data_IF_711584171681
#
_entry.id   IF_711584171681
#
_cell.length_a   1.000
_cell.length_b   1.000
_cell.length_c   1.000
_cell.angle_alpha   90.00
_cell.angle_beta   90.00
_cell.angle_gamma   90.00
#
_symmetry.space_group_name_H-M   'P 1'
#
loop_
_entity.id
_entity.type
_entity.pdbx_description
1 polymer ?
#
# COMPACT_ATOMS: atom_id res chain seq x y z
N UNK A 1 1.48 16.88 36.67
CA UNK A 1 0.88 15.27 36.36
C UNK A 1 1.82 14.26 35.81
N UNK A 2 2.09 13.28 36.93
CA UNK A 2 2.77 12.22 36.97
C UNK A 2 2.82 10.87 35.36
N UNK A 3 3.27 10.85 34.92
CA UNK A 3 3.58 9.71 33.77
C UNK A 3 2.77 8.64 33.78
N UNK A 4 2.41 8.11 35.75
CA UNK A 4 1.08 7.09 35.80
C UNK A 4 -0.38 7.83 35.29
N UNK A 5 -0.64 9.20 35.61
CA UNK A 5 -1.97 9.87 35.37
C UNK A 5 -1.74 10.25 34.11
N UNK A 6 -0.81 10.51 33.17
CA UNK A 6 -1.00 10.42 31.71
C UNK A 6 -1.18 8.90 31.08
N UNK A 7 -0.34 7.49 31.56
CA UNK A 7 -1.19 6.39 31.32
C UNK A 7 -2.48 6.23 31.52
N UNK A 8 -2.67 6.53 32.75
CA UNK A 8 -4.16 6.40 33.42
C UNK A 8 -5.02 7.35 32.13
N UNK A 9 -5.21 8.13 31.87
CA UNK A 9 -5.56 9.28 30.88
C UNK A 9 -5.88 8.75 29.84
N UNK A 10 -4.83 8.07 28.91
CA UNK A 10 -4.95 7.14 27.94
C UNK A 10 -5.40 6.04 28.09
N UNK A 11 -5.61 5.22 29.43
CA UNK A 11 -6.55 3.92 29.02
C UNK A 11 -7.94 4.30 29.32
N UNK A 12 -8.80 5.94 29.67
CA UNK A 12 -9.29 5.90 30.51
C UNK A 12 -9.93 6.29 29.04
N UNK A 13 -9.77 6.90 27.97
CA UNK A 13 -10.35 7.26 26.79
C UNK A 13 -10.60 5.75 25.75
N UNK A 14 -12.10 5.63 25.77
CA UNK A 14 -12.56 4.03 25.32
C UNK A 14 -12.59 2.75 25.79
N UNK A 15 -12.96 2.68 27.08
CA UNK A 15 -14.11 1.35 27.15
C UNK A 15 -14.49 0.64 26.00
N UNK A 16 -14.31 -0.57 25.29
CA UNK A 16 -14.51 -0.95 24.71
C UNK A 16 -16.24 -1.60 24.97
N UNK A 17 -17.03 -0.59 24.84
CA UNK A 17 -18.86 -1.27 25.13
C UNK A 17 -19.23 -2.07 24.03
N UNK A 18 -18.92 -3.59 24.01
CA UNK A 18 -19.44 -4.71 23.99
C UNK A 18 -21.04 -4.24 23.46
N UNK A 19 -21.65 -4.40 22.75
CA UNK A 19 -23.11 -4.51 22.77
C UNK A 19 -23.61 -6.17 23.40
N UNK A 20 -23.91 -5.97 24.37
CA UNK A 20 -24.33 -7.71 24.83
C UNK A 20 -25.24 -8.34 24.45
N UNK A 21 -25.86 -8.21 23.46
CA UNK A 21 -26.95 -8.63 22.91
C UNK A 21 -26.47 -9.67 21.16
N UNK A 22 -25.29 -8.29 20.40
CA UNK A 22 -24.54 -9.08 19.93
C UNK A 22 -23.25 -9.81 19.96
N UNK A 23 -22.90 -9.73 21.16
CA UNK A 23 -21.79 -10.83 21.97
C UNK A 23 -22.85 -12.06 22.20
N UNK A 24 -24.25 -11.78 22.71
CA UNK A 24 -24.94 -13.17 23.22
C UNK A 24 -25.39 -14.15 21.15
N UNK A 25 -25.42 -12.92 20.84
CA UNK A 25 -26.11 -13.52 19.13
C UNK A 25 -24.02 -14.69 18.92
N UNK A 26 -23.25 -13.69 18.76
CA UNK A 26 -21.89 -14.34 18.21
C UNK A 26 -21.55 -15.66 19.45
N UNK A 27 -22.13 -15.64 20.49
CA UNK A 27 -21.70 -16.97 21.52
C UNK A 27 -22.82 -18.09 21.25
N UNK A 28 -24.15 -17.92 20.47
CA UNK A 28 -24.91 -18.84 20.48
C UNK A 28 -24.60 -19.35 19.03
N UNK A 29 -24.49 -18.58 17.88
CA UNK A 29 -23.68 -19.02 16.45
C UNK A 29 -22.41 -19.45 16.70
N UNK A 30 -21.71 -19.62 17.73
CA UNK A 30 -20.11 -20.85 18.35
C UNK A 30 -21.11 -21.88 18.49
N UNK A 31 -22.31 -21.86 19.56
CA UNK A 31 -22.51 -23.01 19.78
C UNK A 31 -23.32 -24.31 18.47
N UNK A 32 -23.99 -22.59 17.77
CA UNK A 32 -24.46 -23.76 17.00
C UNK A 32 -24.11 -24.29 15.73
N UNK A 33 -22.98 -23.65 15.30
CA UNK A 33 -21.49 -24.28 14.40
C UNK A 33 -21.25 -25.37 15.18
N UNK A 34 -20.54 -25.51 16.47
CA UNK A 34 -20.01 -26.86 16.51
C UNK A 34 -20.96 -27.93 16.43
N UNK A 35 -22.21 -27.91 17.25
CA UNK A 35 -23.31 -28.82 16.47
C UNK A 35 -23.30 -28.96 15.22
N UNK A 36 -23.60 -28.28 14.30
CA UNK A 36 -23.76 -28.21 12.91
C UNK A 36 -22.18 -29.75 12.09
N UNK A 37 -21.30 -28.85 13.00
CA UNK A 37 -19.98 -29.93 12.49
C UNK A 37 -20.52 -31.16 12.89
N UNK A 38 -20.52 -31.32 14.48
CA UNK A 38 -20.55 -32.87 14.72
C UNK A 38 -21.75 -33.65 14.07
N UNK A 39 -22.87 -33.09 13.74
CA UNK A 39 -23.64 -33.20 12.68
C UNK A 39 -23.56 -33.27 11.21
N UNK A 40 -22.50 -32.84 10.73
CA UNK A 40 -22.07 -33.61 9.54
C UNK A 40 -21.17 -34.66 9.65
N UNK A 41 -21.82 -35.43 8.69
CA UNK A 41 -20.78 -36.80 8.25
C UNK A 41 -19.29 -36.56 7.64
N UNK A 42 -18.68 -36.16 8.18
CA UNK A 42 -17.12 -35.92 7.35
C UNK A 42 -16.63 -37.22 7.15
N UNK A 43 -17.33 -38.45 6.74
CA UNK A 43 -16.68 -39.36 5.37
C UNK A 43 -17.49 -39.14 4.57
N UNK A 44 -18.54 -37.92 3.83
CA UNK A 44 -19.05 -38.00 2.69
C UNK A 44 -18.69 -36.52 2.12
N UNK A 45 -17.39 -36.00 2.81
CA UNK A 45 -17.28 -34.50 2.32
C UNK A 45 -16.26 -34.17 1.42
N UNK A 46 -15.54 -35.15 1.48
CA UNK A 46 -14.41 -35.10 0.41
C UNK A 46 -15.25 -35.24 -1.51
N UNK A 47 -16.26 -36.17 -1.13
CA UNK A 47 -16.70 -36.49 -2.77
C UNK A 47 -17.69 -35.74 -3.38
N UNK A 48 -18.17 -34.06 -2.98
CA UNK A 48 -19.24 -34.25 -3.43
C UNK A 48 -19.06 -32.65 -3.94
N UNK A 49 -20.04 -32.43 -4.66
CA UNK A 49 -20.60 -30.65 -5.47
C UNK A 49 -20.55 -29.78 -3.87
N UNK A 50 -19.70 -28.53 -4.36
CA UNK A 50 -20.04 -27.85 -3.57
C UNK A 50 -21.37 -26.94 -3.23
N UNK A 51 -22.27 -27.10 -4.80
CA UNK A 51 -23.52 -26.55 -4.20
C UNK A 51 -24.24 -27.26 -3.15
N UNK A 52 -24.63 -29.16 -3.48
CA UNK A 52 -24.98 -29.64 -2.75
C UNK A 52 -24.67 -29.65 -0.94
N UNK A 53 -23.06 -29.46 -0.76
CA UNK A 53 -22.83 -29.04 0.29
C UNK A 53 -23.46 -28.06 0.89
N UNK A 54 -23.09 -26.78 0.77
CA UNK A 54 -23.75 -25.46 0.75
C UNK A 54 -25.75 -25.90 1.36
N UNK A 55 -26.11 -26.60 0.18
CA UNK A 55 -27.95 -26.69 0.57
C UNK A 55 -27.58 -27.82 1.60
N UNK A 56 -27.29 -28.70 1.81
CA UNK A 56 -27.38 -29.23 3.42
C UNK A 56 -26.78 -29.04 4.64
N UNK A 57 -26.02 -28.08 4.64
CA UNK A 57 -25.36 -26.95 5.78
C UNK A 57 -26.22 -25.96 6.11
N UNK A 58 -26.89 -25.55 4.81
CA UNK A 58 -28.12 -24.68 5.09
C UNK A 58 -29.51 -25.31 6.19
N UNK A 59 -29.93 -26.53 5.10
CA UNK A 59 -30.55 -27.28 5.61
C UNK A 59 -30.28 -27.82 6.97
N UNK A 60 -29.53 -28.43 7.14
CA UNK A 60 -29.42 -28.49 8.93
C UNK A 60 -29.12 -27.55 9.51
N UNK A 61 -28.44 -26.34 9.13
CA UNK A 61 -28.28 -24.94 10.06
C UNK A 61 -29.82 -24.13 9.93
N UNK A 62 -30.72 -24.44 9.29
CA UNK A 62 -31.97 -24.01 9.60
C UNK A 62 -32.93 -24.96 10.51
N UNK A 63 -32.46 -25.97 10.66
CA UNK A 63 -33.28 -26.88 11.56
C UNK A 63 -32.86 -26.23 12.85
N UNK A 64 -31.34 -26.56 13.26
CA UNK A 64 -31.01 -26.40 14.40
C UNK A 64 -31.16 -24.69 15.03
N UNK A 65 -30.86 -23.97 14.16
CA UNK A 65 -31.05 -22.61 14.26
C UNK A 65 -32.54 -22.24 15.17
N UNK A 66 -33.56 -23.05 14.44
CA UNK A 66 -34.86 -23.19 14.62
C UNK A 66 -35.62 -23.71 16.73
N UNK A 67 -33.84 -24.79 16.61
CA UNK A 67 -34.57 -25.38 17.74
C UNK A 67 -33.71 -24.65 19.43
N UNK A 68 -31.96 -23.61 18.64
CA UNK A 68 -31.49 -22.94 20.02
C UNK A 68 -31.85 -21.52 19.47
N UNK A 69 -32.27 -21.07 18.68
CA UNK A 69 -32.31 -19.43 18.16
C UNK A 69 -33.87 -19.45 18.23
N UNK A 70 -35.26 -19.89 18.91
CA UNK A 70 -36.54 -19.58 19.43
C UNK A 70 -36.82 -18.39 19.50
N UNK A 71 -35.52 -17.59 20.38
CA UNK A 71 -36.15 -15.99 21.17
C UNK A 71 -35.57 -14.81 19.42
N UNK A 72 -35.11 -15.99 18.40
CA UNK A 72 -34.60 -14.73 17.64
C UNK A 72 -35.51 -14.60 16.59
N UNK A 73 -35.89 -13.42 15.98
CA UNK A 73 -36.43 -13.05 14.71
C UNK A 73 -36.26 -13.67 13.08
N UNK A 74 -37.36 -13.77 12.36
CA UNK A 74 -36.97 -14.22 10.92
C UNK A 74 -35.95 -13.80 10.39
N UNK A 75 -35.37 -12.32 10.68
CA UNK A 75 -34.11 -11.97 10.47
C UNK A 75 -33.08 -11.91 11.00
N UNK A 76 -33.05 -12.43 11.76
CA UNK A 76 -31.85 -13.07 13.33
C UNK A 76 -31.69 -14.04 12.52
N UNK A 77 -32.74 -15.10 12.16
CA UNK A 77 -32.35 -16.55 11.57
C UNK A 77 -31.47 -16.33 10.45
N UNK A 78 -32.09 -15.43 9.47
CA UNK A 78 -31.41 -15.40 8.15
C UNK A 78 -30.04 -14.47 8.11
N UNK A 79 -29.94 -14.08 9.09
CA UNK A 79 -28.79 -13.30 9.89
C UNK A 79 -27.34 -14.42 9.68
N UNK A 80 -27.75 -15.52 10.79
CA UNK A 80 -27.59 -16.66 11.66
C UNK A 80 -27.18 -17.21 10.43
N UNK A 81 -28.25 -17.75 9.39
CA UNK A 81 -27.55 -18.49 8.29
C UNK A 81 -26.35 -17.87 7.53
N UNK A 82 -26.54 -16.85 7.42
CA UNK A 82 -25.73 -16.22 6.83
C UNK A 82 -23.93 -16.35 6.78
N UNK A 83 -23.99 -15.79 8.19
CA UNK A 83 -22.56 -15.47 8.96
C UNK A 83 -21.91 -17.31 9.59
N UNK A 84 -23.42 -18.07 10.15
CA UNK A 84 -22.85 -19.80 9.48
C UNK A 84 -21.88 -19.99 8.22
N UNK A 85 -22.93 -19.76 6.56
CA UNK A 85 -22.05 -20.13 6.07
C UNK A 85 -20.58 -19.21 5.93
N UNK A 86 -20.57 -18.21 6.35
CA UNK A 86 -19.27 -17.32 6.17
C UNK A 86 -18.14 -17.93 7.08
N UNK A 87 -18.36 -18.67 8.27
CA UNK A 87 -17.85 -19.04 9.12
C UNK A 87 -17.71 -20.63 8.95
N UNK A 88 -18.23 -21.33 7.91
CA UNK A 88 -17.54 -22.65 7.04
C UNK A 88 -16.91 -22.36 6.20
N UNK A 89 -17.45 -21.44 5.23
CA UNK A 89 -16.65 -21.61 3.89
C UNK A 89 -15.89 -19.97 3.58
N UNK A 90 -16.18 -18.96 4.46
CA UNK A 90 -15.16 -17.70 4.42
C UNK A 90 -14.48 -17.44 5.22
N UNK A 91 -14.65 -16.31 6.18
CA UNK A 91 -13.70 -15.90 6.78
C UNK A 91 -14.02 -15.46 8.10
N UNK A 92 -15.44 -16.05 8.19
CA UNK A 92 -16.55 -16.07 9.21
C UNK A 92 -16.48 -14.34 9.76
N UNK A 93 -16.64 -14.23 10.93
CA UNK A 93 -16.96 -12.50 11.21
C UNK A 93 -16.65 -11.33 10.24
N UNK A 94 -15.26 -11.68 9.46
CA UNK A 94 -14.58 -10.62 9.00
C UNK A 94 -15.20 -10.57 6.99
N UNK A 95 -15.94 -11.56 6.58
CA UNK A 95 -16.14 -11.71 5.67
C UNK A 95 -17.35 -10.84 5.22
N UNK A 96 -18.19 -9.73 6.17
CA UNK A 96 -19.09 -8.90 5.50
C UNK A 96 -17.52 -7.40 5.43
N UNK A 97 -16.61 -7.37 6.21
CA UNK A 97 -15.68 -6.37 6.23
C UNK A 97 -15.05 -6.66 4.80
N UNK A 98 -14.66 -7.84 4.42
CA UNK A 98 -14.09 -8.12 3.13
C UNK A 98 -14.84 -7.96 1.70
N UNK A 99 -16.18 -7.86 2.08
CA UNK A 99 -17.05 -7.32 0.85
C UNK A 99 -17.14 -5.87 0.74
N UNK A 100 -17.00 -5.19 1.55
CA UNK A 100 -16.98 -3.61 1.23
C UNK A 100 -15.69 -2.91 0.58
N UNK A 101 -16.20 -3.08 -0.70
CA UNK A 101 -15.23 -2.27 -1.68
C UNK A 101 -14.17 -0.60 -0.82
N UNK A 102 -14.97 -0.02 0.11
CA UNK A 102 -13.99 0.94 0.44
C UNK A 102 -13.30 0.56 1.86
N UNK A 103 -12.80 -0.70 2.44
CA UNK A 103 -12.28 -0.82 3.06
C UNK A 103 -10.79 -1.40 2.42
N UNK A 104 -9.50 -0.60 3.23
CA UNK A 104 -8.59 -1.13 2.66
C UNK A 104 -7.57 -2.12 3.66
N UNK A 105 -7.93 -1.76 4.88
CA UNK A 105 -6.99 -3.05 6.06
C UNK A 105 -8.20 -3.07 7.00
N UNK A 106 -7.87 -4.21 7.68
CA UNK A 106 -8.85 -5.19 8.64
C UNK A 106 -7.78 -5.05 9.89
N UNK A 107 -8.33 -4.41 11.02
CA UNK A 107 -6.99 -4.66 12.14
C UNK A 107 -7.40 -5.50 13.35
N UNK A 108 -7.49 -6.32 13.83
CA UNK A 108 -8.06 -6.89 15.05
C UNK A 108 -7.02 -7.36 15.86
N UNK A 109 -7.27 -6.25 17.06
CA UNK A 109 -6.16 -6.35 18.34
C UNK A 109 -7.07 -7.06 18.98
N UNK A 110 -7.69 -7.95 18.94
CA UNK A 110 -8.52 -9.08 19.85
C UNK A 110 -9.82 -9.09 19.69
N UNK A 111 -10.80 -10.45 20.57
CA UNK A 111 -11.99 -10.42 19.94
C UNK A 111 -13.22 -9.53 19.94
N UNK A 112 -12.66 -8.57 20.68
CA UNK A 112 -14.00 -7.53 20.35
C UNK A 112 -13.09 -6.44 19.50
N UNK A 113 -11.92 -6.19 19.40
CA UNK A 113 -11.39 -4.44 19.17
C UNK A 113 -11.22 -5.05 17.47
N UNK A 114 -12.20 -4.27 16.60
CA UNK A 114 -11.74 -4.91 15.22
C UNK A 114 -11.67 -3.10 14.50
N UNK A 115 -10.50 -2.74 13.73
CA UNK A 115 -10.85 -1.84 13.35
C UNK A 115 -10.68 -1.79 11.86
N UNK A 116 -10.98 -1.03 11.14
CA UNK A 116 -10.70 -0.87 9.81
C UNK A 116 -9.85 0.38 9.22
N UNK A 117 -9.69 0.63 8.10
CA UNK A 117 -9.32 1.94 7.68
C UNK A 117 -10.04 2.03 6.26
N UNK A 118 -10.63 2.69 6.46
CA UNK A 118 -11.59 3.51 4.94
C UNK A 118 -11.20 4.57 4.24
N UNK A 119 -11.25 4.99 3.36
CA UNK A 119 -10.74 6.15 2.83
C UNK A 119 -9.57 6.90 3.17
N UNK A 120 -8.26 6.28 3.65
CA UNK A 120 -7.45 6.43 4.54
C UNK A 120 -7.27 6.88 5.82
N UNK A 121 -8.63 6.65 6.68
CA UNK A 121 -8.92 7.13 8.04
C UNK A 121 -9.17 5.36 8.75
N UNK A 122 -8.65 5.38 10.36
CA UNK A 122 -8.80 4.61 10.97
C UNK A 122 -9.84 4.86 11.42
N UNK A 123 -10.99 3.64 11.84
CA UNK A 123 -12.62 3.93 12.28
C UNK A 123 -12.62 2.42 13.19
N UNK A 124 -13.09 2.18 14.11
CA UNK A 124 -13.82 0.89 14.85
C UNK A 124 -15.13 0.46 13.66
N UNK A 125 -15.02 -0.75 13.46
CA UNK A 125 -15.72 -2.13 13.38
C UNK A 125 -16.85 -2.25 13.98
N UNK A 126 -18.14 -2.36 13.82
CA UNK A 126 -18.88 -3.55 14.71
C UNK A 126 -18.85 -4.65 14.98
N UNK A 127 -17.95 -5.32 14.33
CA UNK A 127 -17.87 -7.08 14.09
C UNK A 127 -16.82 -7.41 15.16
N UNK A 128 -17.38 -8.13 16.23
CA UNK A 128 -16.95 -8.85 16.96
C UNK A 128 -17.05 -10.45 16.71
N UNK A 129 -15.69 -11.34 17.53
CA UNK A 129 -15.89 -12.72 17.73
C UNK A 129 -16.55 -12.47 18.98
N UNK A 130 -16.68 -14.09 19.12
CA UNK A 130 -17.14 -14.76 20.36
C UNK A 130 -16.87 -14.71 21.56
N UNK A 131 -15.09 -14.92 21.10
CA UNK A 131 -14.14 -15.31 22.37
C UNK A 131 -12.96 -15.17 22.02
N UNK A 132 -11.40 -15.60 22.55
CA UNK A 132 -10.30 -15.44 21.97
C UNK A 132 -9.76 -16.94 21.08
N UNK A 133 -10.95 -17.83 21.97
CA UNK A 133 -10.99 -19.11 20.94
C UNK A 133 -11.46 -18.84 19.95
N UNK A 134 -12.27 -18.57 19.51
CA UNK A 134 -12.93 -18.34 18.15
C UNK A 134 -12.01 -17.95 17.30
N UNK A 135 -11.75 -16.24 17.42
CA UNK A 135 -10.57 -15.54 16.88
C UNK A 135 -9.41 -16.28 16.35
N UNK A 136 -9.11 -17.64 17.54
CA UNK A 136 -7.69 -18.25 17.21
C UNK A 136 -8.15 -19.38 15.99
N UNK A 137 -9.63 -19.84 16.52
CA UNK A 137 -10.16 -21.07 15.02
C UNK A 137 -10.12 -19.93 13.59
N UNK A 138 -10.47 -18.92 13.61
CA UNK A 138 -10.77 -18.64 12.42
C UNK A 138 -9.03 -18.11 11.27
N UNK A 139 -8.33 -17.40 12.80
CA UNK A 139 -6.84 -17.26 12.31
C UNK A 139 -6.40 -18.83 11.33
N UNK A 140 -6.10 -19.81 12.41
CA UNK A 140 -5.83 -21.48 11.97
C UNK A 140 -6.64 -21.68 10.84
N UNK A 141 -7.75 -21.34 10.50
CA UNK A 141 -8.01 -21.88 9.41
C UNK A 141 -7.87 -21.32 8.35
N UNK A 142 -7.65 -19.97 8.28
CA UNK A 142 -7.32 -19.25 7.13
C UNK A 142 -5.75 -19.57 6.72
N UNK A 143 -4.98 -19.44 7.88
CA UNK A 143 -3.50 -20.23 7.60
C UNK A 143 -3.88 -21.23 7.13
N UNK A 144 -4.69 -22.79 7.53
CA UNK A 144 -4.40 -23.35 6.56
C UNK A 144 -4.67 -23.11 5.09
N UNK A 145 -5.31 -22.67 5.20
CA UNK A 145 -6.62 -22.67 3.84
C UNK A 145 -5.48 -22.43 2.42
N UNK A 146 -4.40 -21.79 2.99
CA UNK A 146 -3.40 -20.86 2.36
C UNK A 146 -1.63 -22.05 2.73
N UNK A 147 -1.79 -22.89 2.86
CA UNK A 147 -1.27 -23.90 3.11
C UNK A 147 0.33 -23.26 4.05
N UNK A 148 -0.29 -22.89 5.04
CA UNK A 148 0.68 -22.74 6.01
C UNK A 148 0.33 -22.93 7.37
N UNK A 149 1.00 -22.54 8.28
CA UNK A 149 0.81 -23.19 9.83
C UNK A 149 1.38 -21.74 10.96
N UNK A 150 0.40 -22.10 11.72
CA UNK A 150 0.35 -21.17 12.96
C UNK A 150 -0.31 -21.80 14.34
N UNK A 151 1.02 -22.35 15.52
CA UNK A 151 0.97 -22.54 16.72
C UNK A 151 1.72 -22.00 17.59
N UNK A 152 2.07 -22.74 18.88
CA UNK A 152 2.81 -22.65 20.00
C UNK A 152 4.50 -22.76 19.38
N UNK A 153 4.66 -23.92 18.40
CA UNK A 153 6.31 -23.60 17.53
C UNK A 153 5.73 -22.48 16.74
N UNK A 154 5.58 -22.30 15.79
CA UNK A 154 5.68 -21.16 15.10
C UNK A 154 4.35 -20.30 14.98
N UNK A 155 4.62 -19.19 16.06
CA UNK A 155 3.37 -18.29 16.63
C UNK A 155 3.16 -17.62 16.00
N UNK A 156 3.94 -16.49 14.37
CA UNK A 156 3.50 -16.07 13.91
C UNK A 156 3.73 -16.43 12.40
N UNK A 157 2.84 -15.65 11.26
CA UNK A 157 2.35 -16.27 9.93
C UNK A 157 2.06 -14.58 8.77
N UNK A 158 2.95 -15.03 7.81
CA UNK A 158 2.65 -14.01 6.63
C UNK A 158 1.96 -15.19 5.61
N UNK A 159 1.06 -14.28 4.94
CA UNK A 159 -0.07 -15.05 4.56
C UNK A 159 -0.53 -14.28 2.87
N UNK A 160 -0.92 -15.11 1.78
CA UNK A 160 -1.44 -14.66 0.75
C UNK A 160 -3.06 -15.30 0.96
N UNK A 161 -4.06 -14.50 0.77
CA UNK A 161 -5.48 -14.96 0.74
C UNK A 161 -5.50 -14.99 -1.06
N UNK A 162 -6.76 -15.86 -1.59
CA UNK A 162 -7.07 -15.99 -2.76
C UNK A 162 -6.82 -15.19 -3.76
N UNK A 163 -7.69 -14.00 -3.17
CA UNK A 163 -8.49 -12.66 -3.52
C UNK A 163 -6.76 -11.35 -4.10
N UNK A 164 -5.87 -12.55 -3.07
CA UNK A 164 -4.52 -11.68 -3.45
C UNK A 164 -4.19 -10.70 -2.12
N UNK A 165 -5.12 -10.27 -1.44
CA UNK A 165 -5.35 -9.83 0.29
C UNK A 165 -3.83 -10.16 1.06
N UNK A 166 -3.03 -9.60 1.68
CA UNK A 166 -2.02 -10.19 2.46
C UNK A 166 -2.66 -10.47 4.01
N UNK A 167 -2.44 -10.90 4.57
CA UNK A 167 -2.75 -11.46 6.32
C UNK A 167 -1.25 -11.79 7.22
N UNK A 168 -1.74 -11.01 7.97
CA UNK A 168 -0.82 -11.10 9.39
C UNK A 168 -0.83 -11.91 10.63
N UNK A 169 -0.84 -12.78 10.86
CA UNK A 169 -1.33 -13.32 12.46
C UNK A 169 0.31 -13.69 13.10
N UNK A 170 -0.43 -12.93 14.32
CA UNK A 170 0.51 -13.07 15.55
C UNK A 170 -0.22 -14.11 16.85
N UNK A 171 0.35 -14.92 17.53
CA UNK A 171 -0.57 -15.44 18.56
C UNK A 171 0.22 -15.45 20.05
N UNK A 172 0.04 -15.99 20.75
CA UNK A 172 0.40 -15.83 22.73
C UNK A 172 1.30 -17.18 22.10
N UNK A 173 2.59 -17.07 22.57
CA UNK A 173 2.96 -16.38 23.72
C UNK A 173 3.54 -15.04 23.45
N UNK A 174 3.99 -14.74 21.64
CA UNK A 174 4.24 -13.35 21.65
C UNK A 174 2.79 -11.94 21.54
N UNK A 175 2.08 -12.40 21.19
CA UNK A 175 1.09 -11.66 21.44
C UNK A 175 0.48 -11.40 23.21
N UNK A 176 0.41 -10.26 23.43
CA UNK A 176 -0.02 -10.71 24.59
C UNK A 176 -1.35 -9.87 24.73
N UNK A 177 -2.25 -10.31 25.61
CA UNK A 177 -3.82 -10.28 25.48
C UNK A 177 -4.15 -10.94 24.03
N UNK A 178 -3.65 -12.38 24.08
CA UNK A 178 -4.71 -13.34 22.80
C UNK A 178 -4.02 -12.76 21.55
N UNK A 179 -4.30 -13.45 20.65
CA UNK A 179 -4.14 -13.33 19.23
C UNK A 179 -4.44 -12.24 18.34
N UNK A 180 -3.85 -11.82 17.85
CA UNK A 180 -3.92 -10.30 16.75
C UNK A 180 -3.64 -10.98 15.32
N UNK A 181 -4.48 -9.86 14.50
CA UNK A 181 -4.63 -10.65 13.22
C UNK A 181 -4.76 -9.04 12.22
N UNK A 182 -3.97 -9.00 10.77
CA UNK A 182 -3.93 -7.66 10.47
C UNK A 182 -4.19 -8.14 8.77
N UNK A 183 -5.14 -8.01 8.17
CA UNK A 183 -5.40 -7.84 6.70
C UNK A 183 -5.33 -6.68 6.09
N UNK A 184 -4.50 -6.87 4.70
CA UNK A 184 -4.39 -5.76 4.10
C UNK A 184 -4.73 -5.78 2.62
N UNK A 185 -6.09 -5.70 2.77
CA UNK A 185 -7.09 -6.02 1.42
C UNK A 185 -6.03 -5.40 -0.08
N UNK A 186 -6.70 -6.37 -1.03
CA UNK A 186 -6.08 -6.24 -2.28
C UNK A 186 -7.04 -5.50 -3.23
N UNK A 187 -7.12 -4.02 -3.47
CA UNK A 187 -7.82 -2.90 -3.81
C UNK A 187 -8.56 -3.35 -5.54
N UNK A 188 -9.37 -3.81 -5.25
CA UNK A 188 -10.07 -4.14 -6.60
C UNK A 188 -10.25 -2.73 -7.35
N UNK A 189 -10.27 -1.58 -7.09
CA UNK A 189 -10.25 -0.27 -8.08
C UNK A 189 -8.49 0.20 -8.38
N UNK A 190 -8.58 0.48 -9.61
CA UNK A 190 -6.88 0.63 -9.69
C UNK A 190 -7.17 1.98 -10.07
N UNK A 191 -6.36 3.17 -9.31
CA UNK A 191 -6.46 4.22 -9.35
C UNK A 191 -5.30 5.01 -11.31
N UNK A 192 -6.63 5.51 -12.12
CA UNK A 192 -5.68 5.39 -13.45
C UNK A 192 -4.95 7.18 -12.93
N UNK A 193 -4.19 7.35 -13.98
CA UNK A 193 -3.52 9.39 -13.61
C UNK A 193 -4.94 10.23 -14.15
N UNK A 194 -5.87 9.98 -14.91
CA UNK A 194 -7.27 10.99 -14.69
C UNK A 194 -7.79 11.09 -13.19
N UNK A 195 -7.40 10.02 -12.64
CA UNK A 195 -8.31 9.50 -11.45
C UNK A 195 -7.58 10.45 -9.99
N UNK A 196 -6.00 10.12 -10.11
CA UNK A 196 -4.77 10.81 -9.38
C UNK A 196 -4.50 12.60 -9.44
N UNK A 197 -5.29 12.72 -11.15
CA UNK A 197 -5.68 14.08 -11.41
C UNK A 197 -7.05 14.97 -10.51
N UNK A 198 -8.23 14.08 -10.66
CA UNK A 198 -9.44 14.39 -10.08
C UNK A 198 -9.11 14.30 -8.67
N UNK A 199 -8.20 13.49 -8.08
CA UNK A 199 -7.91 13.74 -6.54
C UNK A 199 -6.88 14.65 -6.04
N UNK A 200 -6.35 15.41 -6.88
CA UNK A 200 -5.45 16.52 -6.79
C UNK A 200 -4.39 16.21 -6.53
N UNK A 201 -3.65 14.39 -7.05
CA UNK A 201 -2.13 14.07 -6.49
C UNK A 201 -1.51 15.03 -7.25
N UNK A 202 -1.24 15.32 -8.48
CA UNK A 202 -1.28 16.24 -9.12
C UNK A 202 -2.09 16.77 -10.51
N UNK A 203 -1.38 18.27 -10.59
CA UNK A 203 -1.94 18.81 -12.12
C UNK A 203 -2.17 18.18 -12.98
N UNK A 204 -2.96 18.30 -14.41
CA UNK A 204 -2.86 17.61 -15.35
C UNK A 204 -1.54 17.56 -16.25
N UNK A 205 -0.79 19.02 -16.17
CA UNK A 205 0.63 19.63 -16.56
C UNK A 205 1.60 18.19 -16.36
N UNK A 206 1.62 17.92 -14.87
CA UNK A 206 2.59 17.32 -14.11
C UNK A 206 1.95 15.83 -14.51
N UNK A 207 1.32 15.45 -14.70
CA UNK A 207 0.97 13.87 -15.08
C UNK A 207 1.14 13.92 -16.63
N UNK A 208 1.19 14.58 -17.66
CA UNK A 208 1.48 14.37 -18.80
C UNK A 208 2.60 14.68 -19.01
N UNK A 209 4.05 15.36 -18.29
CA UNK A 209 5.50 15.45 -18.27
C UNK A 209 5.71 14.26 -17.97
N UNK A 210 5.10 13.21 -17.10
CA UNK A 210 5.47 12.23 -16.38
C UNK A 210 4.83 10.95 -17.37
N UNK A 211 4.29 11.34 -18.49
CA UNK A 211 3.64 10.28 -19.21
C UNK A 211 4.51 10.30 -20.33
N UNK A 212 4.89 11.34 -20.65
CA UNK A 212 5.53 11.83 -21.88
C UNK A 212 7.23 11.36 -21.25
N UNK A 213 7.86 10.98 -20.68
CA UNK A 213 9.04 10.62 -19.87
C UNK A 213 8.90 9.13 -19.47
N UNK A 214 7.89 8.86 -19.10
CA UNK A 214 7.61 7.08 -19.43
C UNK A 214 7.73 6.72 -20.73
N UNK A 215 6.97 7.11 -21.93
CA UNK A 215 7.14 6.61 -23.04
C UNK A 215 8.34 6.99 -23.83
N UNK A 216 9.02 7.76 -23.17
CA UNK A 216 10.59 8.35 -23.67
C UNK A 216 11.42 7.23 -23.01
N UNK A 217 11.36 6.20 -22.00
CA UNK A 217 11.91 5.75 -21.63
C UNK A 217 12.87 6.41 -20.77
N UNK A 218 12.66 6.83 -19.90
CA UNK A 218 13.16 8.16 -19.03
C UNK A 218 12.87 7.03 -17.69
N UNK A 219 14.22 6.76 -16.85
CA UNK A 219 13.78 5.86 -16.09
C UNK A 219 13.37 6.79 -14.17
N UNK A 220 12.80 6.20 -13.54
CA UNK A 220 11.70 7.14 -12.54
C UNK A 220 12.88 6.42 -11.10
N UNK A 221 12.40 7.10 -9.65
CA UNK A 221 12.81 6.53 -8.40
C UNK A 221 11.52 7.23 -8.11
N UNK A 222 10.32 6.40 -7.74
CA UNK A 222 9.55 7.06 -6.65
C UNK A 222 9.57 6.97 -5.44
N UNK A 223 9.82 7.91 -4.54
CA UNK A 223 9.76 8.09 -3.45
C UNK A 223 8.98 8.50 -2.50
N UNK A 224 9.18 8.41 -0.97
CA UNK A 224 7.89 8.77 -0.06
C UNK A 224 7.75 8.11 1.02
N UNK A 225 7.09 8.40 2.06
CA UNK A 225 7.06 8.01 3.30
C UNK A 225 5.93 6.36 3.37
N UNK A 226 5.59 4.98 4.40
CA UNK A 226 4.67 4.58 4.28
C UNK A 226 3.24 5.26 3.87
N UNK A 227 2.59 4.53 2.96
CA UNK A 227 1.03 5.30 2.68
C UNK A 227 0.54 6.19 2.09
N UNK A 228 2.34 6.84 1.68
CA UNK A 228 2.34 8.04 0.37
C UNK A 228 1.57 7.66 -0.85
N UNK A 229 1.28 6.92 -1.33
CA UNK A 229 0.92 5.97 -2.73
C UNK A 229 2.44 6.02 -3.39
N UNK A 230 3.10 5.03 -3.06
CA UNK A 230 4.33 5.12 -4.18
C UNK A 230 3.76 4.29 -5.84
N UNK A 231 3.33 2.86 -4.67
CA UNK A 231 2.89 1.56 -5.46
C UNK A 231 1.83 2.01 -6.39
N UNK A 232 1.00 3.15 -6.38
CA UNK A 232 -0.50 3.61 -6.80
C UNK A 232 0.25 4.20 -7.74
N UNK A 233 1.05 5.23 -7.41
CA UNK A 233 2.21 6.58 -8.83
C UNK A 233 2.17 5.24 -9.68
N UNK A 234 3.22 4.17 -8.78
CA UNK A 234 4.31 3.46 -10.17
C UNK A 234 3.06 2.64 -11.11
N UNK A 235 2.36 2.53 -10.44
CA UNK A 235 1.08 1.46 -11.16
C UNK A 235 -0.01 2.72 -11.96
N UNK A 236 -0.22 3.54 -11.64
CA UNK A 236 -0.76 4.56 -12.77
C UNK A 236 0.28 5.40 -13.58
N UNK A 237 1.82 5.24 -13.74
CA UNK A 237 2.41 5.33 -14.55
C UNK A 237 2.81 4.33 -15.94
N UNK A 238 2.68 3.18 -15.00
CA UNK A 238 3.17 2.25 -15.74
C UNK A 238 1.97 1.89 -17.00
N UNK A 239 1.00 2.46 -16.84
CA UNK A 239 -0.48 2.37 -17.70
C UNK A 239 0.10 2.85 -19.39
N UNK A 240 0.93 4.08 -19.13
CA UNK A 240 1.91 4.94 -20.32
C UNK A 240 3.05 3.96 -20.76
N UNK A 241 3.29 2.87 -20.66
CA UNK A 241 4.45 2.13 -21.01
C UNK A 241 3.92 1.13 -22.22
N UNK A 242 4.25 1.67 -23.29
CA UNK A 242 3.79 1.01 -24.48
C UNK A 242 3.67 -0.46 -25.03
N UNK A 243 2.14 -0.38 -25.07
CA UNK A 243 1.56 -2.19 -25.17
C UNK A 243 2.35 -3.27 -25.98
N UNK A 244 3.44 -2.88 -26.71
CA UNK A 244 4.18 -3.42 -27.58
C UNK A 244 5.94 -4.17 -27.02
N UNK A 245 5.84 -3.71 -25.24
CA UNK A 245 6.84 -3.71 -24.74
C UNK A 245 7.31 -5.05 -23.20
N UNK A 246 7.71 -5.95 -23.43
CA UNK A 246 7.50 -7.10 -22.15
C UNK A 246 7.95 -6.11 -21.44
N UNK A 247 7.00 -6.44 -19.68
CA UNK A 247 7.16 -5.60 -18.79
C UNK A 247 7.59 -7.05 -17.54
N UNK A 248 8.42 -6.97 -16.56
CA UNK A 248 8.43 -7.98 -15.65
C UNK A 248 8.30 -7.22 -14.62
N UNK A 249 7.71 -7.50 -13.32
CA UNK A 249 7.46 -6.97 -12.02
C UNK A 249 7.80 -7.88 -11.13
N UNK A 250 8.52 -7.17 -10.31
CA UNK A 250 9.33 -8.33 -9.24
C UNK A 250 8.89 -6.93 -7.61
N UNK A 251 8.18 -7.79 -6.88
CA UNK A 251 7.85 -7.42 -5.53
C UNK A 251 8.15 -8.65 -4.22
N UNK A 252 7.96 -7.73 -3.53
CA UNK A 252 8.34 -8.84 -2.07
C UNK A 252 6.61 -9.36 -1.83
N UNK A 253 5.82 -8.32 -2.28
CA UNK A 253 4.24 -9.53 -2.18
C UNK A 253 3.95 -8.71 -3.70
N UNK A 254 3.05 -9.13 -4.59
CA UNK A 254 2.77 -8.61 -5.56
C UNK A 254 1.85 -7.55 -5.51
N UNK A 255 1.83 -6.44 -5.49
CA UNK A 255 0.64 -5.33 -5.82
C UNK A 255 0.62 -4.29 -6.58
N UNK A 256 1.80 -4.79 -7.62
CA UNK A 256 1.48 -4.12 -8.90
C UNK A 256 0.71 -5.12 -9.72
N UNK A 257 -0.59 -3.87 -10.71
CA UNK A 257 -1.58 -4.91 -11.30
C UNK A 257 -1.65 -4.11 -12.76
N UNK A 258 -0.74 -4.31 -13.79
CA UNK A 258 -0.59 -3.76 -14.42
C UNK A 258 -1.43 -4.14 -15.77
N UNK A 259 -2.51 -3.00 -16.21
CA UNK A 259 -3.36 -3.39 -17.62
C UNK A 259 -2.00 -3.47 -19.05
N UNK A 260 -1.26 -4.41 -18.69
CA UNK A 260 -0.60 -4.63 -19.89
C UNK A 260 -0.39 -5.92 -20.73
N UNK A 261 -0.55 -6.22 -21.64
CA UNK A 261 -1.01 -7.56 -22.83
C UNK A 261 0.36 -8.64 -22.00
N UNK A 262 1.66 -7.96 -22.30
CA UNK A 262 2.91 -8.40 -21.91
C UNK A 262 3.30 -7.90 -20.77
N UNK A 263 2.74 -8.81 -19.44
CA UNK A 263 3.74 -8.81 -18.33
C UNK A 263 3.79 -9.72 -17.67
N UNK A 264 4.98 -10.09 -17.17
CA UNK A 264 5.39 -10.93 -16.19
C UNK A 264 5.21 -11.11 -14.85
N UNK A 265 4.57 -11.58 -14.21
CA UNK A 265 4.78 -11.07 -12.67
C UNK A 265 5.46 -11.79 -11.59
N UNK A 266 6.58 -11.71 -10.91
CA UNK A 266 7.59 -12.09 -10.06
C UNK A 266 7.36 -11.84 -8.85
N UNK A 267 7.28 -12.83 -7.94
CA UNK A 267 6.73 -12.63 -5.61
C UNK A 267 8.57 -13.24 -5.82
N UNK A 268 8.59 -12.96 -4.60
CA UNK A 268 9.86 -13.19 -3.65
C UNK A 268 8.90 -14.42 -2.65
N UNK A 269 10.13 -15.33 -2.21
CA UNK A 269 9.47 -16.49 -1.49
C UNK A 269 10.13 -16.66 -0.18
N UNK A 270 9.96 -16.47 0.46
CA UNK A 270 10.20 -16.84 2.46
C UNK A 270 10.87 -17.79 2.49
N UNK A 271 12.11 -18.40 3.33
CA UNK A 271 12.64 -19.75 3.78
C UNK A 271 10.95 -20.60 4.24
N UNK A 272 11.07 -21.92 4.00
CA UNK A 272 9.87 -22.79 4.84
C UNK A 272 10.50 -22.22 6.77
N UNK A 273 9.99 -23.07 6.99
CA UNK A 273 10.16 -23.23 8.67
C UNK A 273 11.81 -23.81 8.90
N UNK A 274 12.14 -24.80 7.81
CA UNK A 274 13.88 -24.91 7.86
C UNK A 274 14.76 -24.28 7.55
N UNK A 275 14.71 -23.49 7.10
CA UNK A 275 15.70 -22.44 6.47
C UNK A 275 15.20 -22.53 4.79
N UNK A 276 14.89 -23.52 4.07
CA UNK A 276 15.43 -23.50 3.27
C UNK A 276 14.10 -22.74 1.87
N UNK A 277 14.83 -23.31 0.51
CA UNK A 277 14.04 -22.12 -0.46
C UNK A 277 13.47 -21.00 -0.47
N UNK A 278 14.11 -19.71 0.40
CA UNK A 278 14.47 -18.73 -0.22
C UNK A 278 14.51 -17.92 -1.20
N UNK A 279 13.73 -17.39 -1.88
CA UNK A 279 14.02 -16.14 -3.09
C UNK A 279 13.51 -15.17 -2.82
N UNK A 280 15.31 -14.34 -2.82
CA UNK A 280 15.23 -12.71 -2.66
C UNK A 280 14.87 -12.11 -4.18
N UNK A 281 14.86 -10.57 -3.82
CA UNK A 281 14.49 -9.67 -4.80
C UNK A 281 15.75 -9.50 -5.85
N UNK A 282 16.69 -10.04 -5.09
CA UNK A 282 17.91 -10.08 -6.23
C UNK A 282 17.76 -11.29 -6.94
N UNK A 283 17.29 -12.17 -6.34
CA UNK A 283 17.96 -13.32 -7.83
C UNK A 283 16.96 -13.19 -8.87
N UNK A 284 15.72 -12.76 -8.39
CA UNK A 284 14.28 -12.42 -9.24
C UNK A 284 14.45 -11.28 -10.35
N UNK A 285 15.61 -10.15 -9.87
CA UNK A 285 16.40 -9.44 -10.83
C UNK A 285 17.30 -10.31 -11.49
N UNK A 286 18.28 -10.81 -10.95
CA UNK A 286 19.15 -11.52 -12.23
C UNK A 286 18.95 -12.80 -13.16
N UNK A 287 17.53 -13.22 -12.85
CA UNK A 287 16.78 -14.39 -13.60
C UNK A 287 16.22 -13.40 -14.59
N UNK A 288 15.52 -12.24 -14.27
CA UNK A 288 14.89 -11.29 -14.94
C UNK A 288 15.57 -10.91 -16.17
N UNK A 289 16.41 -10.76 -16.20
CA UNK A 289 17.89 -10.44 -17.51
C UNK A 289 17.50 -11.79 -18.35
N UNK A 290 17.72 -12.70 -18.49
CA UNK A 290 17.48 -13.82 -19.62
C UNK A 290 15.96 -13.85 -19.76
N UNK A 291 15.05 -13.21 -19.15
CA UNK A 291 13.66 -13.60 -19.86
C UNK A 291 13.16 -12.20 -21.30
N UNK A 292 14.31 -11.69 -21.26
CA UNK A 292 13.95 -10.58 -22.52
C UNK A 292 12.81 -9.63 -22.37
N UNK A 293 13.12 -8.80 -21.14
CA UNK A 293 12.33 -7.97 -20.77
C UNK A 293 12.98 -6.65 -21.80
N UNK A 294 12.03 -5.73 -22.00
CA UNK A 294 12.11 -4.42 -22.57
C UNK A 294 12.31 -3.53 -20.72
N UNK A 295 11.44 -3.92 -20.36
CA UNK A 295 11.88 -3.18 -18.59
C UNK A 295 11.24 -3.97 -17.45
N UNK A 296 12.38 -3.60 -16.57
CA UNK A 296 12.07 -4.44 -15.15
C UNK A 296 11.53 -3.39 -14.31
N UNK A 297 10.29 -3.48 -13.32
CA UNK A 297 9.56 -2.76 -12.46
C UNK A 297 9.83 -3.79 -11.00
N UNK A 298 10.82 -2.71 -10.42
CA UNK A 298 10.89 -3.38 -8.52
C UNK A 298 9.83 -2.40 -7.70
N UNK A 299 9.17 -3.47 -7.71
CA UNK A 299 7.96 -2.42 -6.41
C UNK A 299 8.56 -1.86 -5.44
N UNK A 300 9.43 -2.26 -4.81
CA UNK A 300 10.22 -1.50 -3.88
C UNK A 300 11.44 -1.71 -3.63
N UNK A 301 12.34 -1.18 -3.98
CA UNK A 301 13.75 -1.27 -3.11
C UNK A 301 14.07 -1.33 -1.99
N UNK A 302 14.51 -2.35 -1.38
CA UNK A 302 14.97 -2.61 0.11
C UNK A 302 16.57 -2.62 0.32
N UNK A 303 17.27 -3.58 -0.34
CA UNK A 303 18.27 -4.11 -0.26
C UNK A 303 19.24 -4.32 -0.97
N UNK A 304 20.05 -5.17 -1.57
CA UNK A 304 21.07 -5.61 -2.30
C UNK A 304 20.98 -5.94 -3.80
N UNK A 305 19.23 -5.90 -3.70
CA UNK A 305 19.18 -6.07 -5.11
C UNK A 305 19.02 -4.59 -6.02
N UNK A 306 19.13 -3.65 -5.14
CA UNK A 306 19.86 -2.13 -5.99
C UNK A 306 20.98 -2.25 -6.77
N UNK A 307 21.79 -2.96 -6.47
CA UNK A 307 23.04 -2.42 -7.43
C UNK A 307 22.89 -3.31 -8.81
N UNK A 308 21.75 -4.66 -8.97
CA UNK A 308 21.58 -5.48 -9.92
C UNK A 308 20.60 -4.85 -10.78
N UNK A 309 19.45 -3.82 -9.88
CA UNK A 309 18.57 -3.28 -10.59
C UNK A 309 19.24 -1.90 -11.53
N UNK A 310 19.95 -1.53 -11.09
CA UNK A 310 20.84 -0.43 -11.59
C UNK A 310 21.68 -0.72 -12.33
N UNK A 311 22.39 -1.99 -12.76
CA UNK A 311 23.35 -2.34 -13.80
C UNK A 311 22.14 -2.40 -14.67
N UNK A 312 20.85 -3.12 -14.41
CA UNK A 312 19.89 -3.31 -15.61
C UNK A 312 19.67 -2.17 -16.08
N UNK A 313 19.18 -1.12 -15.47
CA UNK A 313 18.86 -0.02 -15.64
C UNK A 313 20.08 0.71 -16.89
N UNK A 314 21.40 0.36 -16.34
CA UNK A 314 22.28 1.13 -17.46
C UNK A 314 22.74 0.10 -18.13
N UNK A 315 21.82 -1.16 -18.36
CA UNK A 315 22.69 -2.13 -19.85
C UNK A 315 21.16 -2.75 -20.49
N UNK A 316 20.38 -1.39 -20.96
CA UNK A 316 19.64 -1.94 -21.95
C UNK A 316 17.92 -2.04 -21.40
N UNK A 317 17.85 -1.92 -20.17
CA UNK A 317 16.59 -1.67 -19.80
C UNK A 317 16.15 -0.76 -19.02
N UNK A 318 16.41 0.49 -20.12
CA UNK A 318 15.98 2.40 -19.54
C UNK A 318 14.38 1.86 -19.64
N UNK A 319 13.88 3.32 -19.04
CA UNK A 319 12.40 3.52 -18.14
C UNK A 319 12.15 2.39 -18.04
N UNK A 320 12.64 1.49 -16.84
CA UNK A 320 12.32 1.37 -15.83
C UNK A 320 11.71 1.99 -14.63
N UNK A 321 10.72 1.31 -13.93
CA UNK A 321 10.30 2.35 -12.39
C UNK A 321 10.78 1.46 -11.66
N UNK A 322 10.95 1.96 -10.54
CA UNK A 322 11.00 1.56 -8.94
C UNK A 322 10.26 2.51 -7.97
N UNK A 323 10.34 2.27 -6.79
CA UNK A 323 9.86 2.83 -5.86
C UNK A 323 11.28 2.59 -4.53
N UNK A 324 10.96 3.45 -3.47
CA UNK A 324 12.00 3.48 -2.08
C UNK A 324 11.04 4.43 -1.14
N UNK A 325 11.32 3.55 0.09
CA UNK A 325 11.06 4.74 1.21
C UNK A 325 11.92 5.94 1.55
N UNK A 326 11.81 6.59 1.60
CA UNK A 326 12.69 7.77 1.46
C UNK A 326 11.56 9.04 2.28
N UNK A 327 12.38 10.47 2.63
CA UNK A 327 12.15 11.36 3.39
C UNK A 327 12.02 12.52 2.13
N UNK A 328 12.97 12.51 1.75
CA UNK A 328 12.59 13.44 0.23
C UNK A 328 13.55 12.78 -0.83
N UNK A 329 13.53 13.67 -1.65
CA UNK A 329 14.45 13.29 -3.11
C UNK A 329 16.20 13.25 -2.78
N UNK A 330 16.74 13.84 -2.11
CA UNK A 330 18.44 13.69 -1.82
C UNK A 330 18.29 12.46 -0.90
N UNK A 331 17.46 12.67 -0.29
CA UNK A 331 17.61 11.01 0.83
C UNK A 331 17.04 9.93 0.37
N UNK A 332 16.58 9.86 -0.57
CA UNK A 332 16.24 8.44 -1.80
C UNK A 332 17.31 8.46 -2.64
N UNK A 333 18.20 9.08 -2.93
CA UNK A 333 19.48 8.73 -3.65
C UNK A 333 20.34 8.08 -2.10
N UNK A 334 20.20 9.14 -1.17
CA UNK A 334 21.06 8.54 -0.69
C UNK A 334 20.96 6.92 0.23
N UNK A 335 19.56 6.66 0.28
CA UNK A 335 19.63 5.57 0.88
C UNK A 335 19.30 4.38 -0.45
N UNK A 336 19.60 4.79 -1.42
CA UNK A 336 20.23 3.81 -2.66
C UNK A 336 21.79 3.32 -2.50
N UNK A 337 22.52 4.45 -1.98
CA UNK A 337 23.70 4.48 -1.80
C UNK A 337 23.98 3.20 -0.89
N UNK A 338 22.96 3.37 0.20
CA UNK A 338 23.49 2.61 1.40
C UNK A 338 22.71 0.71 0.75
N UNK A 339 22.03 0.97 -0.12
CA UNK A 339 21.45 -0.44 -0.41
C UNK A 339 22.33 -0.82 -0.97
N UNK A 340 23.38 -0.02 -2.32
CA UNK A 340 24.07 -1.18 -2.99
C UNK A 340 25.36 -1.21 -2.12
N UNK A 341 25.65 -0.65 -0.87
CA UNK A 341 26.49 -1.25 0.12
C UNK A 341 25.95 -2.23 0.99
N UNK A 342 24.77 -2.94 1.37
CA UNK A 342 24.56 -3.92 1.60
C UNK A 342 25.01 -5.13 0.53
N UNK A 343 25.23 -4.77 -0.49
CA UNK A 343 25.90 -6.10 -1.54
C UNK A 343 26.86 -6.73 -0.97
N UNK A 344 27.53 -6.33 0.38
CA UNK A 344 29.15 -6.52 0.25
C UNK A 344 29.92 -6.41 -0.68
N UNK A 345 29.99 -5.40 -1.63
CA UNK A 345 31.14 -5.56 -2.93
C UNK A 345 31.49 -4.04 -1.81
N UNK A 346 32.50 -3.99 -1.72
CA UNK A 346 33.27 -2.81 -1.48
C UNK A 346 33.63 -1.63 -2.63
N UNK A 347 32.46 -1.19 -3.35
CA UNK A 347 32.81 -0.52 -4.36
C UNK A 347 33.11 1.14 -3.96
N UNK A 348 33.66 2.07 -4.25
CA UNK A 348 33.96 3.64 -3.82
C UNK A 348 32.76 4.41 -4.21
N UNK A 349 32.63 5.05 -3.19
CA UNK A 349 31.37 5.98 -3.44
C UNK A 349 31.20 6.63 -4.40
N UNK A 350 32.34 7.43 -4.81
CA UNK A 350 31.57 8.19 -6.49
C UNK A 350 31.36 7.01 -7.37
N UNK A 351 31.79 5.89 -7.38
CA UNK A 351 31.20 4.99 -8.58
C UNK A 351 30.09 4.28 -8.03
N UNK A 352 30.17 4.36 -6.75
CA UNK A 352 28.19 4.16 -6.49
C UNK A 352 27.24 5.42 -6.84
N UNK A 353 27.76 6.61 -6.74
CA UNK A 353 27.32 7.62 -7.69
C UNK A 353 26.66 7.51 -8.88
N UNK A 354 28.04 7.45 -9.63
CA UNK A 354 27.74 7.10 -10.96
C UNK A 354 26.97 6.40 -11.56
N UNK A 355 26.91 5.54 -10.97
CA UNK A 355 25.76 4.19 -11.52
C UNK A 355 24.60 4.91 -11.28
N UNK A 356 24.22 5.34 -9.93
CA UNK A 356 23.09 6.10 -9.71
C UNK A 356 22.58 7.00 -10.92
N UNK A 357 23.68 7.99 -10.85
CA UNK A 357 23.12 9.08 -12.09
C UNK A 357 23.00 8.76 -13.44
N UNK A 358 23.85 7.59 -13.94
CA UNK A 358 23.61 6.96 -14.95
C UNK A 358 22.09 6.07 -15.44
N UNK A 359 21.80 5.23 -14.24
CA UNK A 359 20.70 4.75 -14.07
C UNK A 359 19.12 5.55 -14.21
N UNK A 360 18.91 6.63 -13.41
CA UNK A 360 17.91 7.50 -12.65
C UNK A 360 18.20 8.92 -13.22
N UNK A 361 16.83 8.86 -13.98
CA UNK A 361 16.86 10.40 -14.31
C UNK A 361 15.98 11.24 -13.83
N UNK A 362 14.71 10.98 -13.24
CA UNK A 362 13.92 11.72 -12.11
C UNK A 362 13.55 10.95 -11.12
N UNK A 363 13.45 11.42 -10.32
CA UNK A 363 13.29 11.70 -8.37
C UNK A 363 11.66 11.64 -8.46
N UNK A 364 11.06 11.12 -7.97
CA UNK A 364 9.11 11.62 -7.91
C UNK A 364 8.89 11.72 -6.10
N UNK A 365 9.07 12.61 -5.49
CA UNK A 365 8.73 12.43 -4.33
C UNK A 365 7.10 12.78 -3.87
N UNK A 366 6.46 11.88 -3.09
CA UNK A 366 5.04 11.41 -3.01
C UNK A 366 5.08 11.86 -1.26
N UNK A 367 4.24 12.53 -1.12
CA UNK A 367 3.68 12.83 0.14
C UNK A 367 2.08 12.50 0.70
N UNK A 368 1.93 11.70 1.74
CA UNK A 368 0.59 11.53 2.56
C UNK A 368 0.47 13.01 3.55
N UNK A 369 -0.35 13.88 3.18
CA UNK A 369 -0.46 15.36 3.94
C UNK A 369 -1.49 15.02 5.76
N UNK A 370 -1.52 15.86 5.73
CA UNK A 370 -2.77 16.32 7.28
C UNK A 370 -4.15 16.27 6.28
N UNK A 371 -4.71 15.58 6.76
CA UNK A 371 -6.19 14.91 6.19
C UNK A 371 -6.60 14.10 5.28
N UNK A 372 -4.93 13.15 5.00
CA UNK A 372 -4.67 12.01 4.07
C UNK A 372 -4.85 12.30 2.45
N UNK A 373 -5.01 13.20 2.56
CA UNK A 373 -4.63 13.71 0.72
C UNK A 373 -2.81 13.20 0.37
N UNK A 374 -3.00 12.67 -0.81
CA UNK A 374 -1.72 12.36 -1.12
C UNK A 374 -1.59 13.12 -2.49
N UNK A 375 -0.26 13.78 -2.44
CA UNK A 375 0.21 14.56 -3.05
C UNK A 375 2.05 14.44 -3.57
N UNK A 376 1.78 14.57 -5.03
CA UNK A 376 3.53 14.56 -5.80
C UNK A 376 4.35 15.65 -5.49
N UNK A 377 4.43 16.20 -4.27
CA UNK A 377 5.06 16.88 -3.71
C UNK A 377 6.75 17.71 -4.42
N UNK A 378 7.14 16.98 -5.42
CA UNK A 378 8.52 16.93 -6.22
C UNK A 378 8.46 16.48 -6.94
N UNK A 379 8.92 16.84 -7.89
CA UNK A 379 9.83 16.09 -9.27
C UNK A 379 10.74 16.72 -9.83
N UNK A 380 12.27 16.41 -9.50
CA UNK A 380 13.43 16.28 -9.03
C UNK A 380 13.94 15.90 -10.42
N UNK A 381 15.02 16.26 -11.07
CA UNK A 381 15.59 16.06 -12.14
C UNK A 381 17.20 15.49 -11.63
N UNK A 382 17.66 14.53 -11.93
CA UNK A 382 18.72 13.95 -11.43
C UNK A 382 20.33 14.23 -12.60
N UNK A 383 20.47 15.17 -13.03
CA UNK A 383 21.35 16.14 -13.75
C UNK A 383 22.52 15.37 -14.18
N UNK A 384 23.43 14.47 -12.79
CA UNK A 384 24.85 14.30 -12.93
C UNK A 384 25.32 14.55 -11.93
N UNK A 385 26.88 14.60 -11.82
CA UNK A 385 27.44 14.48 -10.57
C UNK A 385 28.31 15.85 -10.53
N UNK A 386 28.69 16.97 -9.54
CA UNK A 386 29.29 18.04 -9.75
C UNK A 386 30.01 17.97 -8.33
N UNK A 387 31.24 18.63 -8.39
CA UNK A 387 31.97 18.55 -6.90
C UNK A 387 31.97 17.03 -5.87
N UNK A 388 31.61 16.02 -6.69
CA UNK A 388 31.39 14.26 -6.35
C UNK A 388 29.68 14.54 -5.54
N UNK A 389 28.84 15.25 -5.52
CA UNK A 389 27.43 15.07 -5.16
C UNK A 389 26.61 15.15 -6.47
N UNK A 390 25.19 14.48 -5.81
CA UNK A 390 24.40 14.50 -7.10
C UNK A 390 23.99 15.95 -7.23
N UNK A 391 24.17 16.63 -8.27
CA UNK A 391 23.54 17.57 -8.93
C UNK A 391 21.62 17.53 -9.06
N UNK A 392 21.21 18.01 -8.02
CA UNK A 392 19.55 17.70 -8.53
C UNK A 392 18.70 19.17 -9.10
N UNK A 393 18.11 19.04 -9.67
CA UNK A 393 17.17 20.11 -10.17
C UNK A 393 15.39 20.02 -9.88
N UNK A 394 14.67 20.80 -9.00
CA UNK A 394 13.86 20.47 -9.16
C UNK A 394 12.83 21.29 -10.48
N UNK A 395 11.77 20.34 -11.14
CA UNK A 395 10.80 21.20 -12.26
C UNK A 395 10.01 21.26 -11.55
N UNK A 396 9.01 20.32 -10.66
CA UNK A 396 7.48 20.80 -10.20
C UNK A 396 7.80 20.58 -8.89
N UNK A 397 7.27 21.32 -7.64
CA UNK A 397 6.93 20.40 -6.65
C UNK A 397 5.45 21.52 -6.03
N UNK A 398 5.13 21.10 -4.78
CA UNK A 398 3.97 21.41 -4.12
C UNK A 398 4.57 22.16 -2.45
N UNK A 399 3.72 23.24 -2.33
CA UNK A 399 4.10 23.59 -0.98
C UNK A 399 2.30 24.40 -0.01
N UNK A 400 2.64 23.82 0.90
CA UNK A 400 1.51 23.61 2.38
C UNK A 400 1.72 25.31 2.34
N UNK A 401 0.29 26.12 1.93
CA UNK A 401 0.43 27.45 2.57
C UNK A 401 -0.67 27.37 3.65
N UNK A 402 -1.16 26.24 4.46
CA UNK A 402 -1.71 26.68 5.59
C UNK A 402 -2.78 25.26 6.12
N UNK A 403 -3.93 25.15 6.64
CA UNK A 403 -4.84 24.41 7.33
C UNK A 403 -6.09 24.87 6.79
N UNK A 404 -6.80 23.83 6.10
CA UNK A 404 -8.40 24.28 6.36
C UNK A 404 -9.10 24.23 7.93
N UNK A 405 -10.31 24.44 7.41
CA UNK A 405 -11.15 24.24 8.67
C UNK A 405 -11.47 22.74 9.65
N UNK A 406 -11.09 21.75 8.52
CA UNK A 406 -11.69 20.36 9.11
C UNK A 406 -10.35 19.76 9.15
N UNK A 407 -8.80 20.60 9.22
CA UNK A 407 -8.11 20.31 9.80
C UNK A 407 -7.23 19.56 8.82
N UNK A 408 -7.50 19.68 7.63
CA UNK A 408 -6.63 19.20 5.97
C UNK A 408 -5.60 20.55 5.59
N UNK A 409 -4.57 19.59 5.19
CA UNK A 409 -3.36 20.82 4.64
C UNK A 409 -4.12 21.26 3.39
N UNK A 410 -3.98 22.40 3.18
CA UNK A 410 -4.07 23.16 2.04
C UNK A 410 -2.67 23.92 1.57
N UNK A 411 -2.85 23.92 -0.01
CA UNK A 411 -1.49 24.11 -0.73
C UNK A 411 -1.34 24.68 -2.17
N UNK A 412 -0.56 24.72 -2.94
CA UNK A 412 -0.32 25.01 -4.29
C UNK A 412 0.70 24.35 -4.85
N UNK A 413 0.56 23.53 -6.39
CA UNK A 413 1.65 23.51 -6.57
C UNK A 413 2.51 24.42 -7.53
N UNK A 414 3.63 24.36 -7.83
CA UNK A 414 4.67 25.24 -8.52
C UNK A 414 5.49 24.68 -9.40
N UNK A 415 6.12 25.52 -10.41
CA UNK A 415 6.79 25.24 -11.75
C UNK A 415 8.39 26.12 -11.30
N UNK A 416 9.35 25.14 -11.02
CA UNK A 416 10.76 26.30 -10.48
C UNK A 416 11.16 27.30 -11.64
N UNK A 417 11.19 27.09 -13.09
CA UNK A 417 11.78 27.67 -14.45
C UNK A 417 12.56 27.04 -15.25
N UNK A 418 12.73 25.50 -14.51
CA UNK A 418 14.32 24.95 -15.03
C UNK A 418 13.49 23.87 -15.86
N UNK A 419 14.46 23.75 -17.10
CA UNK A 419 14.04 23.11 -18.21
C UNK A 419 14.83 21.71 -18.04
N UNK A 420 14.00 20.86 -17.89
CA UNK A 420 15.18 19.61 -17.51
C UNK A 420 15.49 19.16 -18.98
N UNK A 421 17.22 18.57 -18.88
CA UNK A 421 17.66 18.41 -19.36
C UNK A 421 17.10 16.73 -20.47
N UNK A 422 16.51 16.25 -19.76
CA UNK A 422 15.66 15.62 -20.68
C UNK A 422 14.39 15.49 -21.46
N UNK A 423 13.93 16.56 -21.50
CA UNK A 423 12.97 17.15 -22.57
C UNK A 423 13.27 17.28 -24.07
N UNK A 424 14.95 17.56 -24.39
CA UNK A 424 15.46 17.43 -25.77
C UNK A 424 15.29 15.53 -25.83
N UNK A 425 14.98 14.42 -25.31
CA UNK A 425 14.90 12.91 -24.98
C UNK A 425 13.34 12.64 -25.75
N UNK A 426 12.68 13.83 -24.96
CA UNK A 426 10.99 13.56 -24.53
C UNK A 426 10.65 14.19 -26.14
N UNK A 427 11.38 15.00 -27.01
CA UNK A 427 10.88 16.08 -28.17
C UNK A 427 11.23 14.49 -29.44
N UNK A 428 12.54 14.14 -29.24
CA UNK A 428 12.94 13.15 -29.84
C UNK A 428 11.98 12.00 -30.31
N UNK A 429 11.66 11.79 -29.05
CA UNK A 429 10.77 10.91 -28.97
C UNK A 429 8.86 10.37 -29.57
N UNK A 430 8.60 12.27 -30.20
CA UNK A 430 7.70 12.38 -30.44
C UNK A 430 6.51 13.57 -29.73
N UNK A 431 7.54 13.85 -28.14
CA UNK A 431 6.28 14.51 -27.09
C UNK A 431 6.33 15.41 -27.83
N UNK A 432 4.92 16.72 -27.71
CA UNK A 432 4.67 17.64 -27.67
C UNK A 432 5.20 18.71 -27.01
N UNK A 433 6.18 18.57 -26.04
CA UNK A 433 6.22 19.45 -25.26
C UNK A 433 6.78 20.71 -25.15
N UNK A 434 6.72 21.82 -25.06
CA UNK A 434 6.94 23.24 -24.99
C UNK A 434 7.96 23.71 -23.92
N UNK A 435 8.74 24.90 -24.12
CA UNK A 435 9.64 25.34 -22.91
C UNK A 435 8.60 26.03 -22.05
N UNK A 436 7.38 26.47 -22.75
CA UNK A 436 6.42 27.08 -21.68
C UNK A 436 5.91 26.65 -20.84
N UNK A 437 5.96 25.15 -20.59
CA UNK A 437 5.69 23.96 -19.60
C UNK A 437 6.32 24.46 -18.23
N UNK A 438 7.25 24.93 -18.50
CA UNK A 438 8.73 25.16 -17.63
C UNK A 438 8.87 26.55 -16.99
N UNK A 439 7.74 27.59 -17.41
CA UNK A 439 8.07 28.77 -16.81
C UNK A 439 7.61 28.86 -15.64
N UNK A 440 8.26 29.68 -14.91
CA UNK A 440 7.87 29.88 -13.62
C UNK A 440 6.68 30.38 -12.93
N UNK A 441 5.55 29.47 -12.07
CA UNK A 441 4.28 30.06 -11.84
C UNK A 441 3.93 29.19 -10.96
N UNK A 442 2.61 29.65 -10.14
CA UNK A 442 2.05 28.75 -9.30
C UNK A 442 0.88 27.99 -10.15
N UNK A 443 0.43 26.77 -9.52
CA UNK A 443 -0.77 26.00 -10.44
C UNK A 443 -1.60 25.63 -9.21
N UNK A 444 -2.64 25.98 -9.32
CA UNK A 444 -3.88 25.68 -7.83
C UNK A 444 -3.83 24.16 -7.63
N UNK A 445 -4.04 24.11 -6.53
CA UNK A 445 -4.18 22.57 -6.19
C UNK A 445 -5.54 22.13 -6.87
N UNK A 446 -6.77 22.83 -6.72
CA UNK A 446 -7.93 21.98 -7.77
C UNK A 446 -8.30 22.99 -8.60
N UNK A 447 -9.19 23.02 -9.28
CA UNK A 447 -9.58 23.71 -10.70
C UNK A 447 -10.61 24.30 -10.26
N UNK A 448 -11.07 25.76 -9.88
CA UNK A 448 -11.65 26.17 -9.21
C UNK A 448 -12.09 26.74 -7.97
N UNK A 449 -10.92 26.38 -6.92
CA UNK A 449 -10.79 27.30 -5.39
C UNK A 449 -10.28 28.54 -5.47
N UNK A 450 -11.06 29.44 -6.57
CA UNK A 450 -10.15 30.92 -5.92
C UNK A 450 -10.11 30.74 -4.98
N UNK A 451 -8.75 30.89 -3.97
CA UNK A 451 -8.70 31.74 -2.32
C UNK A 451 -9.25 32.71 -2.20
N UNK A 452 -9.32 33.53 -1.38
CA UNK A 452 -9.85 34.91 -1.45
C UNK A 452 -8.48 35.28 -1.35
N UNK A 453 -8.26 36.82 -2.09
CA UNK A 453 -7.33 37.43 -2.15
C UNK A 453 -6.54 37.48 -0.87
N UNK A 454 -5.13 37.57 -1.27
CA UNK A 454 -3.98 37.88 -0.05
C UNK A 454 -4.29 39.18 0.31
N UNK A 455 -4.73 39.15 1.76
CA UNK A 455 -4.61 40.91 2.45
C UNK A 455 -3.12 41.54 2.26
N UNK A 456 -3.11 42.59 1.04
CA UNK A 456 -1.93 43.59 0.81
C UNK A 456 -1.38 43.87 2.65
N UNK A 457 -0.19 42.99 2.24
CA UNK A 457 1.20 43.36 3.64
C UNK A 457 1.85 44.46 3.73
N UNK A 458 1.06 45.56 3.75
CA UNK A 458 1.91 47.29 4.06
C UNK A 458 2.80 46.76 5.12
N UNK A 459 3.88 46.44 4.37
CA UNK A 459 5.34 46.59 5.46
C UNK A 459 5.35 48.14 5.99
N UNK A 460 5.75 47.99 7.19
CA UNK A 460 5.52 48.84 7.90
C UNK A 460 6.86 49.82 7.40
N UNK A 461 6.70 50.98 7.45
CA UNK A 461 8.43 51.95 6.88
C UNK A 461 9.51 51.34 8.19
N UNK A 462 10.65 50.73 7.03
CA UNK A 462 11.93 50.85 8.47
C UNK A 462 12.24 51.85 8.98
N UNK A 463 12.02 51.93 10.58
CA UNK A 463 12.91 52.89 11.50
C UNK A 463 14.48 53.22 11.25
N UNK A 464 14.98 54.02 10.45
CA UNK A 464 16.75 53.93 10.58
C UNK A 464 17.59 53.47 11.63
N UNK A 465 18.90 52.91 11.50
CA UNK A 465 19.77 51.92 12.63
C UNK A 465 19.87 53.02 13.48
N UNK A 466 19.66 52.71 14.50
CA UNK A 466 20.93 53.61 16.01
C UNK A 466 21.91 53.22 15.85
N UNK A 467 22.66 54.38 15.59
CA UNK A 467 24.59 54.24 16.36
C UNK A 467 24.22 54.02 17.16
N UNK A 468 25.15 53.22 17.94
CA UNK A 468 26.10 52.94 18.92
C UNK A 468 27.14 51.91 18.73
#
# INVERSE_FOLDING_TARGET
MTTDAMLAACAAESEFVVDPAELEFQRLKTAVHEELVESLDLSRVGEMDHDWLVAEIRRLGEEICRERGKDLSEEGHRRMLGELLDEIFGLGPLECLMQDPAISDILVNGPHEVFVERHGRLERAGVIFADERHLMRIIQRIVAKVGRRIDEVSPMVDARLPDGSRVNAIIPPLALGGPKLSIRRFGKHRLKADDLVALGTAPAEMMQFLEAAVRARVSFLISGGTGAGKTTLLNALSAYIPRGERLITIEDSAELMLDHIHVVRLETRDANVEGAGMVTQRDLVRNSLRMRPDRILVGEVRGAEALDMLQAMNTGHEGSLTTIHANDTRDALARLEMMVAMTGLELPIPVVRQYIAAGIRLVVHVTRLQGGARKITRITELVGIEGGTYRLEDIFGYRQTGVDAEGNAVGEFYVTGYIPACVERLRTTGAAISDAWFARRTIADRPGAEGPPLPEYHLPPREPPHES
#
